data_IF_010984499710
#
_entry.id   IF_010984499710
#
_cell.length_a   1.000
_cell.length_b   1.000
_cell.length_c   1.000
_cell.angle_alpha   90.00
_cell.angle_beta   90.00
_cell.angle_gamma   90.00
#
_symmetry.space_group_name_H-M   'P 1'
#
loop_
_entity.id
_entity.type
_entity.pdbx_description
1 polymer ?
#
# COMPACT_ATOMS: atom_id res chain seq x y z
N UNK A 1 -42.69 -8.70 -24.63
CA UNK A 1 -43.39 -9.06 -23.15
C UNK A 1 -41.97 -10.49 -23.14
N UNK A 2 -41.67 -10.16 -22.68
CA UNK A 2 -40.75 -11.32 -21.34
C UNK A 2 -40.63 -10.80 -19.93
N UNK A 3 -41.77 -11.34 -19.20
CA UNK A 3 -41.41 -11.09 -17.81
C UNK A 3 -40.47 -12.48 -17.75
N UNK A 4 -39.67 -11.50 -16.50
CA UNK A 4 -38.86 -11.95 -15.60
C UNK A 4 -38.97 -12.12 -14.35
N UNK A 5 -39.08 -13.58 -14.21
CA UNK A 5 -39.91 -13.80 -12.93
C UNK A 5 -38.55 -13.60 -11.65
N UNK A 6 -38.67 -12.59 -10.64
CA UNK A 6 -37.50 -12.62 -9.35
C UNK A 6 -37.98 -14.15 -8.27
N UNK A 7 -37.23 -14.90 -9.04
CA UNK A 7 -37.02 -15.99 -7.86
C UNK A 7 -36.18 -15.73 -6.60
N UNK A 8 -37.06 -15.36 -5.41
CA UNK A 8 -35.89 -15.59 -3.96
C UNK A 8 -36.00 -17.08 -3.76
N UNK A 9 -34.75 -17.31 -3.75
CA UNK A 9 -34.00 -18.99 -3.32
C UNK A 9 -33.93 -18.50 -1.86
N UNK A 10 -34.63 -18.67 -0.30
CA UNK A 10 -34.23 -19.32 0.83
C UNK A 10 -33.64 -20.28 0.66
N UNK A 11 -32.44 -19.92 1.67
CA UNK A 11 -31.98 -21.63 2.03
C UNK A 11 -31.52 -21.59 3.23
N UNK A 12 -31.80 -22.13 4.51
CA UNK A 12 -32.17 -21.64 5.56
C UNK A 12 -31.04 -21.74 6.42
N UNK A 13 -31.07 -20.86 7.96
CA UNK A 13 -30.11 -20.81 8.70
C UNK A 13 -30.01 -22.71 9.71
N UNK A 14 -28.89 -22.49 9.62
CA UNK A 14 -28.22 -22.93 10.83
C UNK A 14 -27.20 -24.58 11.11
N UNK A 15 -25.98 -24.20 10.82
CA UNK A 15 -25.40 -25.41 11.71
C UNK A 15 -24.05 -24.29 12.61
N UNK A 16 -24.16 -24.89 13.27
CA UNK A 16 -23.84 -24.10 14.62
C UNK A 16 -22.09 -24.08 14.56
N UNK A 17 -21.65 -22.77 14.10
CA UNK A 17 -20.21 -22.80 14.60
C UNK A 17 -20.00 -22.06 15.69
N UNK A 18 -19.69 -23.42 16.47
CA UNK A 18 -18.96 -23.35 18.00
C UNK A 18 -18.36 -22.29 18.45
N UNK A 19 -18.49 -20.97 18.05
CA UNK A 19 -17.41 -19.92 18.23
C UNK A 19 -18.07 -19.81 20.16
N UNK A 20 -16.96 -19.82 20.37
CA UNK A 20 -16.66 -19.07 21.83
C UNK A 20 -16.59 -17.62 21.55
N UNK A 21 -17.31 -16.85 21.41
CA UNK A 21 -17.41 -15.64 21.26
C UNK A 21 -17.66 -14.78 22.63
N UNK A 22 -16.77 -15.14 23.65
CA UNK A 22 -17.06 -14.12 24.75
C UNK A 22 -15.10 -13.80 25.44
N UNK A 23 -14.38 -13.12 24.62
CA UNK A 23 -13.18 -12.71 24.78
C UNK A 23 -12.21 -11.88 23.68
N UNK A 24 -13.55 -11.22 22.97
CA UNK A 24 -12.96 -10.68 21.98
C UNK A 24 -13.34 -8.83 22.71
N UNK A 25 -12.16 -8.33 24.18
CA UNK A 25 -12.45 -8.02 24.65
C UNK A 25 -12.39 -6.37 24.01
N UNK A 26 -13.98 -5.03 25.08
CA UNK A 26 -14.27 -3.95 24.91
C UNK A 26 -12.93 -3.08 24.92
N UNK A 27 -11.99 -3.26 24.13
CA UNK A 27 -10.63 -2.26 24.71
C UNK A 27 -10.39 -1.31 23.20
N UNK A 28 -10.69 0.06 24.09
CA UNK A 28 -10.43 1.15 22.97
C UNK A 28 -9.21 1.41 22.82
N UNK A 29 -8.40 1.02 21.81
CA UNK A 29 -6.90 1.38 21.56
C UNK A 29 -6.72 2.91 22.11
N UNK A 30 -5.34 2.61 22.57
CA UNK A 30 -5.01 4.24 22.93
C UNK A 30 -4.46 4.61 21.64
N UNK A 31 -4.32 6.27 21.27
CA UNK A 31 -4.15 6.74 19.64
C UNK A 31 -3.03 6.33 19.00
N UNK A 32 -1.89 6.36 20.32
CA UNK A 32 -0.80 5.35 19.59
C UNK A 32 -0.92 3.91 19.09
N UNK A 33 -1.89 3.08 20.08
CA UNK A 33 -2.42 1.92 19.15
C UNK A 33 -2.84 1.78 18.29
N UNK A 34 -3.61 2.71 18.34
CA UNK A 34 -4.67 2.94 16.82
C UNK A 34 -3.49 3.14 15.15
N UNK A 35 -2.40 3.97 15.77
CA UNK A 35 -2.00 4.37 14.74
C UNK A 35 -0.90 3.08 14.26
N UNK A 36 -0.81 2.20 15.27
CA UNK A 36 0.39 1.53 14.92
C UNK A 36 -0.35 -0.26 14.31
N UNK A 37 -1.62 0.05 14.35
CA UNK A 37 -2.30 -1.08 14.15
C UNK A 37 -2.44 -1.24 12.58
N UNK A 38 -2.74 0.56 12.02
CA UNK A 38 -2.79 1.25 10.95
C UNK A 38 -1.77 0.65 9.77
N UNK A 39 -1.03 0.66 10.51
CA UNK A 39 0.87 1.15 10.13
C UNK A 39 0.61 -0.68 9.61
N UNK A 40 0.48 -1.46 10.59
CA UNK A 40 0.81 -2.94 10.25
C UNK A 40 -0.54 -3.36 9.03
N UNK A 41 -1.43 -3.12 9.13
CA UNK A 41 -2.33 -3.29 8.36
C UNK A 41 -2.24 -2.94 6.88
N UNK A 42 -0.91 -1.35 6.81
CA UNK A 42 -0.92 -1.15 5.58
C UNK A 42 0.07 -2.11 4.57
N UNK A 43 1.07 -2.26 5.93
CA UNK A 43 2.43 -3.60 5.49
C UNK A 43 1.39 -5.01 5.15
N UNK A 44 0.51 -5.36 5.68
CA UNK A 44 -0.46 -6.61 5.27
C UNK A 44 -1.00 -6.54 4.18
N UNK A 45 -1.59 -4.87 3.62
CA UNK A 45 -2.47 -4.56 2.54
C UNK A 45 -1.02 -5.09 1.42
N UNK A 46 -0.27 -4.32 1.21
CA UNK A 46 0.94 -4.22 0.34
C UNK A 46 1.65 -5.51 0.36
N UNK A 47 1.91 -6.49 1.01
CA UNK A 47 2.41 -7.66 0.67
C UNK A 47 1.49 -8.95 0.45
N UNK A 48 0.49 -8.52 0.14
CA UNK A 48 -1.02 -9.08 -0.71
C UNK A 48 -1.22 -8.44 -2.27
N UNK A 49 -0.82 -6.77 -2.58
CA UNK A 49 -0.68 -6.35 -3.29
C UNK A 49 0.48 -7.25 -4.54
N UNK A 50 1.84 -7.39 -3.64
CA UNK A 50 3.16 -7.63 -4.19
C UNK A 50 2.61 -9.15 -4.85
N UNK A 51 2.28 -10.05 -4.18
CA UNK A 51 1.58 -11.69 -4.13
C UNK A 51 0.97 -11.39 -5.65
N UNK A 52 0.28 -10.95 -5.32
CA UNK A 52 -1.13 -11.11 -6.68
C UNK A 52 -0.91 -9.96 -7.93
N UNK A 53 0.09 -8.84 -7.49
CA UNK A 53 -0.25 -8.40 -8.91
C UNK A 53 0.50 -8.68 -10.50
N UNK A 54 1.18 -9.48 -10.19
CA UNK A 54 1.48 -10.48 -12.12
C UNK A 54 0.22 -11.28 -12.25
N UNK A 55 -0.47 -11.59 -11.33
CA UNK A 55 -1.65 -12.56 -11.63
C UNK A 55 -2.90 -11.25 -12.37
N UNK A 56 -3.36 -10.35 -11.30
CA UNK A 56 -4.58 -9.54 -10.57
C UNK A 56 -3.84 -8.07 -10.43
N UNK A 57 -3.58 -7.37 -11.35
CA UNK A 57 -2.96 -5.90 -11.81
C UNK A 57 -3.85 -4.98 -11.14
N UNK A 58 -5.28 -4.99 -11.13
CA UNK A 58 -6.11 -4.25 -10.49
C UNK A 58 -6.52 -4.36 -9.32
N UNK A 59 -6.44 -5.53 -8.49
CA UNK A 59 -6.84 -6.09 -7.32
C UNK A 59 -5.77 -5.13 -6.75
N UNK A 60 -3.99 -5.42 -7.08
CA UNK A 60 -3.21 -5.51 -6.41
C UNK A 60 -3.72 -3.50 -6.30
N UNK A 61 -3.57 -3.08 -7.25
CA UNK A 61 -4.31 -1.09 -7.53
C UNK A 61 -5.23 -1.32 -6.25
N UNK A 62 -6.32 -1.79 -6.02
CA UNK A 62 -7.69 -1.94 -4.65
C UNK A 62 -6.72 -1.97 -3.58
N UNK A 63 -5.94 -2.67 -3.39
CA UNK A 63 -5.31 -3.11 -2.21
C UNK A 63 -4.16 -1.74 -1.91
N UNK A 64 -3.30 -1.30 -2.88
CA UNK A 64 -2.90 0.22 -2.48
C UNK A 64 -4.02 1.28 -2.33
N UNK A 65 -5.18 1.52 -3.01
CA UNK A 65 -6.13 2.75 -2.55
C UNK A 65 -6.60 2.33 -0.71
N UNK A 66 -6.75 1.20 -1.06
CA UNK A 66 -7.01 0.64 0.73
C UNK A 66 -6.34 1.20 1.90
N UNK A 67 -5.15 0.80 1.45
CA UNK A 67 -3.77 1.20 2.46
C UNK A 67 -3.51 2.50 2.35
N UNK A 68 -3.99 3.51 1.06
CA UNK A 68 -3.98 4.83 1.21
C UNK A 68 -4.91 5.65 1.84
N UNK A 69 -6.27 4.84 1.91
CA UNK A 69 -7.27 5.53 2.75
C UNK A 69 -6.77 5.21 4.18
N UNK A 70 -6.10 4.28 4.74
CA UNK A 70 -6.51 3.71 5.96
C UNK A 70 -5.26 4.68 6.19
N UNK A 71 -4.17 5.23 5.45
CA UNK A 71 -3.22 6.03 5.95
C UNK A 71 -3.86 7.31 6.52
N UNK A 72 -4.97 7.62 5.90
CA UNK A 72 -5.78 9.54 5.81
C UNK A 72 -6.69 9.07 6.62
N UNK A 73 -7.13 7.96 6.93
CA UNK A 73 -8.58 8.10 8.25
C UNK A 73 -7.60 7.81 9.54
N UNK A 74 -6.44 7.33 9.73
CA UNK A 74 -5.66 7.19 10.90
C UNK A 74 -4.45 8.12 10.78
N UNK A 75 -4.20 8.84 10.01
CA UNK A 75 -3.81 10.30 10.09
C UNK A 75 -2.16 10.03 10.65
N UNK A 76 -1.46 8.96 9.75
CA UNK A 76 -0.53 8.60 9.47
C UNK A 76 0.39 9.70 9.60
N UNK A 77 1.75 10.29 9.30
CA UNK A 77 2.46 10.65 8.86
C UNK A 77 3.35 9.65 7.53
N UNK A 78 3.11 10.09 6.44
CA UNK A 78 3.12 9.40 4.91
C UNK A 78 3.98 8.44 5.42
N UNK A 79 3.77 6.75 5.41
CA UNK A 79 4.63 5.76 5.90
C UNK A 79 5.58 5.88 4.48
N UNK A 80 6.87 5.26 4.45
CA UNK A 80 8.49 5.31 3.56
C UNK A 80 7.61 4.11 2.84
N UNK A 81 7.10 2.96 3.29
CA UNK A 81 6.53 1.75 2.69
C UNK A 81 5.30 2.37 1.65
N UNK A 82 4.30 3.65 1.77
CA UNK A 82 3.70 4.11 0.59
C UNK A 82 4.43 4.99 0.18
N UNK A 83 5.40 5.33 0.31
CA UNK A 83 6.34 6.45 -0.67
C UNK A 83 6.71 5.98 -1.65
N UNK A 84 6.96 4.14 -1.42
CA UNK A 84 7.75 3.35 -2.46
C UNK A 84 7.09 2.77 -3.36
N UNK A 85 5.67 1.85 -3.05
CA UNK A 85 4.51 0.92 -3.43
C UNK A 85 3.56 1.29 -3.81
N UNK A 86 2.76 2.78 -3.55
CA UNK A 86 1.84 3.35 -4.10
C UNK A 86 1.84 4.76 -4.33
N UNK A 87 1.27 4.87 -5.33
CA UNK A 87 0.79 6.23 -6.34
C UNK A 87 0.00 6.79 -5.06
N UNK A 88 0.50 8.51 -4.75
CA UNK A 88 -0.01 9.40 -3.68
C UNK A 88 -1.59 9.83 -4.42
N UNK A 89 -2.00 10.17 -5.58
CA UNK A 89 -2.78 10.74 -6.49
C UNK A 89 -3.70 9.18 -6.91
N UNK A 90 -3.34 8.37 -7.71
CA UNK A 90 -4.60 7.26 -7.73
C UNK A 90 -4.34 6.44 -6.97
N UNK A 91 -3.82 6.30 -6.16
CA UNK A 91 -3.55 4.20 -4.87
C UNK A 91 -2.92 3.38 -6.03
N UNK A 92 -2.82 3.79 -7.47
CA UNK A 92 -1.93 2.47 -7.91
C UNK A 92 -0.88 1.81 -7.43
N UNK A 93 -0.53 0.65 -7.24
CA UNK A 93 0.59 -0.09 -7.01
C UNK A 93 1.87 0.10 -7.96
N UNK A 94 3.04 0.40 -7.33
CA UNK A 94 3.82 1.04 -8.24
C UNK A 94 5.23 -0.05 -7.88
N UNK A 95 5.62 -0.79 -9.22
CA UNK A 95 6.42 -1.55 -9.42
C UNK A 95 7.25 -1.18 -10.58
N UNK A 96 8.73 -1.33 -10.16
CA UNK A 96 9.64 -0.45 -10.71
C UNK A 96 9.89 -0.68 -12.24
N UNK A 97 9.81 -0.48 -13.10
CA UNK A 97 9.97 -0.35 -14.84
C UNK A 97 8.64 -0.97 -15.45
N UNK A 98 7.71 -1.44 -14.66
CA UNK A 98 6.31 -1.30 -15.03
C UNK A 98 5.26 -0.62 -14.89
N UNK A 99 4.73 -0.12 -13.56
CA UNK A 99 3.84 0.96 -13.53
C UNK A 99 4.65 2.10 -13.06
N UNK A 100 5.71 1.97 -13.18
CA UNK A 100 6.64 3.40 -12.53
C UNK A 100 7.71 3.70 -12.91
N UNK A 101 8.00 4.82 -13.39
CA UNK A 101 8.89 5.07 -13.79
C UNK A 101 9.73 6.16 -13.11
N UNK A 102 11.44 5.41 -12.80
CA UNK A 102 12.03 6.41 -12.05
C UNK A 102 13.59 6.79 -13.09
N UNK A 103 13.67 7.74 -12.56
CA UNK A 103 14.61 9.02 -13.62
C UNK A 103 15.17 9.81 -12.82
N UNK A 104 16.72 10.00 -13.14
CA UNK A 104 17.83 10.97 -12.19
C UNK A 104 17.90 12.14 -13.21
N UNK A 105 17.47 13.14 -12.44
CA UNK A 105 17.66 14.65 -13.27
C UNK A 105 18.47 15.43 -12.33
N UNK A 106 19.23 16.36 -13.32
CA UNK A 106 19.73 17.29 -12.44
C UNK A 106 18.97 18.58 -12.38
N UNK A 107 19.16 19.44 -11.63
CA UNK A 107 17.87 20.67 -11.17
C UNK A 107 19.40 21.56 -10.89
N UNK A 108 20.11 22.51 -11.62
CA UNK A 108 21.27 23.71 -10.59
C UNK A 108 22.18 22.39 -10.38
N UNK A 109 22.59 22.67 -9.26
CA UNK A 109 23.60 22.09 -8.45
C UNK A 109 23.27 20.31 -7.68
N UNK A 110 21.52 20.21 -8.10
CA UNK A 110 21.60 19.57 -7.06
C UNK A 110 20.77 17.88 -7.87
N UNK A 111 21.33 16.90 -7.39
CA UNK A 111 21.14 15.84 -8.34
C UNK A 111 19.15 15.19 -7.55
N UNK A 112 18.43 15.08 -8.50
CA UNK A 112 17.01 14.61 -8.24
C UNK A 112 16.52 13.29 -8.60
N UNK A 113 16.19 12.59 -7.68
CA UNK A 113 15.11 10.99 -8.31
C UNK A 113 13.87 11.58 -8.41
N UNK A 114 13.24 11.70 -9.82
CA UNK A 114 11.92 11.45 -10.23
C UNK A 114 11.06 10.40 -10.44
N UNK A 115 10.35 10.28 -9.59
CA UNK A 115 9.14 9.03 -9.80
C UNK A 115 8.04 9.47 -10.37
N UNK A 116 7.60 8.57 -11.66
CA UNK A 116 6.50 9.05 -12.03
C UNK A 116 5.35 8.27 -12.21
N UNK A 117 4.31 7.61 -11.97
CA UNK A 117 3.40 6.94 -12.31
C UNK A 117 2.62 7.15 -13.57
N UNK A 118 2.92 5.85 -14.05
CA UNK A 118 2.84 5.33 -15.79
C UNK A 118 1.08 5.61 -15.32
N UNK A 119 0.20 4.71 -15.09
CA UNK A 119 -1.16 4.87 -14.84
C UNK A 119 -1.96 6.27 -15.03
N UNK A 120 -1.45 7.10 -14.40
CA UNK A 120 -2.19 8.63 -13.37
C UNK A 120 -1.45 9.78 -13.95
N UNK A 121 0.08 9.71 -14.68
CA UNK A 121 1.11 10.69 -15.17
C UNK A 121 1.61 11.28 -13.56
N UNK A 122 1.11 11.14 -12.07
CA UNK A 122 1.49 11.81 -11.12
C UNK A 122 3.09 11.68 -10.47
N UNK A 123 3.72 12.57 -10.83
CA UNK A 123 5.38 12.92 -10.38
C UNK A 123 5.82 13.05 -9.21
N UNK A 124 6.02 12.47 -8.25
CA UNK A 124 7.32 12.68 -6.94
C UNK A 124 8.61 13.64 -7.36
N UNK A 125 9.09 14.19 -6.97
CA UNK A 125 10.79 14.45 -7.01
C UNK A 125 11.25 14.39 -5.23
N UNK A 126 12.67 14.03 -5.40
CA UNK A 126 13.14 13.62 -4.06
C UNK A 126 14.78 14.15 -4.39
N UNK A 127 15.53 14.87 -3.72
CA UNK A 127 16.83 15.32 -3.83
C UNK A 127 18.12 14.16 -3.26
N UNK A 128 18.61 14.22 -4.04
CA UNK A 128 19.91 12.92 -3.50
C UNK A 128 20.40 13.11 -2.26
N UNK A 129 20.90 14.52 -2.61
CA UNK A 129 21.47 15.20 -1.44
C UNK A 129 20.92 16.09 -0.32
N UNK A 130 20.83 16.40 0.87
CA UNK A 130 20.07 16.54 1.55
C UNK A 130 19.58 16.21 2.94
N UNK A 131 19.49 16.68 4.16
CA UNK A 131 18.43 16.69 4.87
C UNK A 131 16.95 16.29 4.84
N UNK A 132 16.59 15.32 3.86
CA UNK A 132 14.95 14.88 3.66
C UNK A 132 14.74 13.64 4.66
N UNK A 133 13.24 14.08 5.29
CA UNK A 133 12.56 12.81 6.51
C UNK A 133 12.20 11.51 5.25
N UNK A 134 12.88 10.51 5.49
CA UNK A 134 12.48 9.41 4.85
C UNK A 134 12.84 9.20 3.22
N UNK A 135 14.22 8.71 2.56
CA UNK A 135 14.36 8.52 1.54
C UNK A 135 13.98 7.18 0.89
N UNK A 136 13.00 7.31 -0.23
CA UNK A 136 11.63 6.44 -0.13
C UNK A 136 12.30 5.03 -1.05
N UNK A 137 13.05 5.31 -1.53
CA UNK A 137 14.47 4.43 -2.68
C UNK A 137 14.88 3.43 -1.11
N UNK A 138 15.60 3.53 0.12
CA UNK A 138 15.45 3.23 1.22
C UNK A 138 15.01 1.88 1.20
N UNK A 139 13.61 2.48 1.43
CA UNK A 139 12.34 1.29 1.36
C UNK A 139 12.04 0.47 0.11
N UNK A 140 12.81 0.59 -1.13
CA UNK A 140 12.95 -0.25 -2.44
C UNK A 140 14.02 -0.92 -2.42
N UNK A 141 15.10 -0.39 -1.78
CA UNK A 141 16.27 -0.82 -1.92
C UNK A 141 17.05 -1.95 -0.98
N UNK A 142 16.20 -1.79 0.43
CA UNK A 142 16.59 -2.20 1.95
C UNK A 142 15.92 -4.04 1.74
N UNK A 143 15.37 -4.66 0.31
CA UNK A 143 15.82 -5.83 0.65
C UNK A 143 17.22 -6.25 0.20
N UNK A 144 18.24 -5.62 0.80
CA UNK A 144 19.57 -6.32 0.17
C UNK A 144 20.61 -6.10 2.09
N UNK A 145 19.59 -6.95 2.81
CA UNK A 145 20.75 -7.39 3.54
C UNK A 145 21.25 -8.51 2.78
N UNK A 146 23.13 -8.35 2.63
CA UNK A 146 24.08 -8.86 2.24
C UNK A 146 24.46 -7.95 1.00
N UNK A 147 25.43 -7.18 1.26
CA UNK A 147 26.13 -6.78 0.31
C UNK A 147 27.41 -6.69 1.27
N UNK A 148 28.03 -6.86 2.39
CA UNK A 148 28.74 -6.94 3.40
C UNK A 148 29.59 -8.10 3.22
N UNK A 149 29.61 -9.23 2.41
CA UNK A 149 30.29 -10.38 2.62
C UNK A 149 30.76 -10.37 0.88
N UNK A 150 31.36 -9.19 0.34
CA UNK A 150 32.02 -8.85 -0.97
C UNK A 150 33.57 -8.31 -0.29
N UNK A 151 34.03 -8.83 0.53
CA UNK A 151 35.62 -8.88 0.82
C UNK A 151 36.41 -10.42 0.76
#
# INVERSE_FOLDING_TARGET
MLQRDFGTSSRPLSAKVNTSILIYSQVKPRKGEIKDLAYQRILRLLSFAEKIYRQEPELADRYGQLALELSKRARLHYPDVLKAKVCRKCGAFMVLGETQRVRIKKKGKTKLIVVTCLKCGYTRRYPLKGKHPGKPWKAIYLTHENIENAE
#
